data_IF_534525097528
#
_entry.id   IF_534525097528
#
_cell.length_a   1.000
_cell.length_b   1.000
_cell.length_c   1.000
_cell.angle_alpha   90.00
_cell.angle_beta   90.00
_cell.angle_gamma   90.00
#
_symmetry.space_group_name_H-M   'P 1'
#
loop_
_entity.id
_entity.type
_entity.pdbx_description
1 polymer ?
#
# COMPACT_ATOMS: atom_id res chain seq x y z
N UNK A 1 12.91 15.06 -7.78
CA UNK A 1 12.73 14.91 -8.39
C UNK A 1 11.00 14.75 -9.42
N UNK A 2 10.30 14.14 -8.92
CA UNK A 2 8.87 13.87 -9.37
C UNK A 2 8.42 15.26 -10.38
N UNK A 3 8.45 16.46 -9.85
CA UNK A 3 8.03 17.27 -10.88
C UNK A 3 8.75 17.68 -12.02
N UNK A 4 10.46 17.22 -12.05
CA UNK A 4 11.38 17.53 -13.39
C UNK A 4 11.14 16.21 -14.12
N UNK A 5 10.47 14.75 -13.94
CA UNK A 5 9.71 13.99 -14.42
C UNK A 5 8.98 14.75 -15.59
N UNK A 6 8.14 15.30 -14.76
CA UNK A 6 6.62 15.37 -15.35
C UNK A 6 6.95 16.96 -15.98
N UNK A 7 7.86 17.34 -16.04
CA UNK A 7 7.83 18.74 -17.12
C UNK A 7 9.21 18.65 -17.79
N UNK A 8 10.03 17.41 -17.88
CA UNK A 8 11.08 17.72 -18.91
C UNK A 8 10.50 17.61 -20.04
N UNK A 9 10.53 18.15 -21.13
CA UNK A 9 10.32 17.76 -22.52
C UNK A 9 11.03 16.84 -23.08
N UNK A 10 12.44 16.57 -22.65
CA UNK A 10 13.48 15.71 -23.31
C UNK A 10 13.16 14.38 -23.05
N UNK A 11 11.78 14.20 -22.10
CA UNK A 11 11.74 12.44 -22.08
C UNK A 11 10.92 11.61 -22.20
N UNK A 12 9.80 12.87 -23.79
CA UNK A 12 8.76 12.35 -24.28
C UNK A 12 8.95 12.56 -25.74
N UNK A 13 8.63 11.73 -26.84
CA UNK A 13 8.63 11.78 -28.14
C UNK A 13 7.25 12.55 -28.22
N UNK A 14 7.02 13.02 -29.39
CA UNK A 14 6.01 13.86 -29.88
C UNK A 14 4.88 13.25 -30.55
N UNK A 15 3.66 12.75 -30.07
CA UNK A 15 2.93 12.16 -30.46
C UNK A 15 1.62 12.53 -31.42
N UNK A 16 2.06 12.74 -32.65
CA UNK A 16 1.27 13.71 -33.76
C UNK A 16 0.66 12.62 -34.47
N UNK A 17 -0.26 12.82 -34.64
CA UNK A 17 -1.37 11.83 -35.72
C UNK A 17 -1.34 12.30 -36.76
N UNK A 18 -0.94 13.44 -37.41
CA UNK A 18 -0.81 14.00 -38.62
C UNK A 18 0.57 13.53 -39.22
N UNK A 19 1.55 12.95 -38.84
CA UNK A 19 2.93 12.33 -38.81
C UNK A 19 2.97 11.06 -39.05
N UNK A 20 2.14 10.25 -37.78
CA UNK A 20 1.88 9.06 -37.69
C UNK A 20 0.65 8.56 -37.50
N UNK A 21 0.43 6.92 -37.75
CA UNK A 21 -0.55 6.37 -38.05
C UNK A 21 -1.19 6.65 -36.84
N UNK A 22 -2.95 6.63 -36.67
CA UNK A 22 -3.56 7.21 -35.24
C UNK A 22 -3.39 6.07 -34.39
N UNK A 23 -3.60 5.05 -34.61
CA UNK A 23 -3.26 4.01 -33.40
C UNK A 23 -1.70 3.97 -32.69
N UNK A 24 -0.82 4.47 -33.18
CA UNK A 24 0.39 4.50 -32.95
C UNK A 24 0.79 6.22 -32.24
N UNK A 25 0.02 7.11 -32.97
CA UNK A 25 0.14 8.70 -31.95
C UNK A 25 -1.13 8.26 -30.80
N UNK A 26 -2.15 7.27 -30.72
CA UNK A 26 -2.62 6.92 -29.71
C UNK A 26 -2.37 6.42 -28.51
N UNK A 27 -0.93 5.06 -28.86
CA UNK A 27 -0.56 4.34 -27.90
C UNK A 27 0.81 5.13 -27.32
N UNK A 28 1.36 6.20 -27.92
CA UNK A 28 2.61 6.66 -27.80
C UNK A 28 1.77 7.87 -26.50
N UNK A 29 0.55 8.80 -27.20
CA UNK A 29 -0.23 9.36 -26.12
C UNK A 29 -0.21 8.37 -24.67
N UNK A 30 -1.20 7.41 -24.52
CA UNK A 30 -1.32 6.83 -23.64
C UNK A 30 -0.16 5.82 -22.61
N UNK A 31 0.80 5.56 -23.32
CA UNK A 31 2.59 5.20 -22.74
C UNK A 31 3.02 6.30 -22.08
N UNK A 32 3.06 7.73 -22.53
CA UNK A 32 3.67 8.66 -22.20
C UNK A 32 2.64 9.45 -20.87
N UNK A 33 1.33 9.38 -21.05
CA UNK A 33 0.17 9.71 -19.98
C UNK A 33 0.67 8.69 -18.82
N UNK A 34 1.05 7.38 -18.73
CA UNK A 34 1.09 6.58 -17.55
C UNK A 34 2.37 6.91 -17.48
N UNK A 35 3.68 7.02 -18.05
CA UNK A 35 5.02 7.21 -17.31
C UNK A 35 4.65 8.60 -16.60
N UNK A 36 4.04 9.79 -17.09
CA UNK A 36 3.65 10.96 -16.13
C UNK A 36 3.05 10.78 -15.10
N UNK A 37 2.01 9.89 -15.36
CA UNK A 37 0.98 9.86 -13.80
C UNK A 37 1.57 8.30 -12.97
N UNK A 38 2.48 7.58 -13.07
CA UNK A 38 3.42 6.88 -12.84
C UNK A 38 3.74 7.32 -11.27
N UNK A 39 4.62 8.13 -11.55
CA UNK A 39 5.57 8.82 -10.13
C UNK A 39 4.35 9.00 -9.32
N UNK A 40 3.73 9.89 -9.15
CA UNK A 40 3.00 10.94 -9.01
C UNK A 40 1.52 9.63 -8.07
N UNK A 41 1.18 8.59 -8.64
CA UNK A 41 0.85 7.68 -7.90
C UNK A 41 1.70 6.83 -7.07
N UNK A 42 2.65 6.25 -7.52
CA UNK A 42 3.32 5.38 -7.26
C UNK A 42 3.95 6.00 -5.57
N UNK A 43 4.39 7.71 -5.18
CA UNK A 43 3.83 8.55 -4.16
C UNK A 43 2.92 7.97 -2.96
N UNK A 44 1.51 8.11 -3.33
CA UNK A 44 0.43 7.15 -2.78
C UNK A 44 0.17 6.34 -2.46
N UNK A 45 0.94 5.70 -3.19
CA UNK A 45 0.82 3.85 -2.96
C UNK A 45 1.87 3.71 -1.76
N UNK A 46 2.91 4.03 -1.94
CA UNK A 46 4.07 4.13 -0.97
C UNK A 46 4.15 4.95 0.66
N UNK A 47 2.95 5.56 0.55
CA UNK A 47 2.18 6.48 1.52
C UNK A 47 1.06 5.85 2.32
N UNK A 48 0.74 4.99 1.61
CA UNK A 48 -0.46 3.60 2.34
C UNK A 48 0.18 2.67 2.82
N UNK A 49 1.15 2.19 2.16
CA UNK A 49 2.40 1.11 2.53
C UNK A 49 3.17 1.69 3.99
N UNK A 50 3.71 2.85 3.71
CA UNK A 50 4.43 3.20 5.40
C UNK A 50 3.40 3.44 6.02
N UNK A 51 2.25 3.92 6.00
CA UNK A 51 0.77 4.35 7.08
C UNK A 51 0.46 2.79 8.17
N UNK A 52 0.30 1.59 6.80
CA UNK A 52 0.44 0.02 7.17
C UNK A 52 1.44 -0.33 8.15
N UNK A 53 2.70 -0.11 7.56
CA UNK A 53 4.20 -0.59 8.42
C UNK A 53 4.01 0.22 9.70
N UNK A 54 3.91 1.47 9.96
CA UNK A 54 3.64 1.79 11.14
C UNK A 54 2.79 1.53 11.96
N UNK A 55 1.52 0.87 11.89
CA UNK A 55 0.80 0.13 12.85
C UNK A 55 1.30 -1.18 13.06
N UNK A 56 1.83 -2.00 11.54
CA UNK A 56 2.07 -2.97 12.04
C UNK A 56 3.02 -3.35 13.18
N UNK A 57 4.30 -2.38 13.08
CA UNK A 57 5.54 -2.12 13.88
C UNK A 57 4.89 -1.96 15.10
N UNK A 58 4.36 -0.73 15.42
CA UNK A 58 3.66 -0.57 16.71
C UNK A 58 3.24 -1.78 17.50
N UNK A 59 1.87 -2.12 16.75
CA UNK A 59 1.13 -3.07 17.65
C UNK A 59 2.18 -4.34 17.82
N UNK A 60 3.42 -4.87 16.89
CA UNK A 60 4.25 -6.23 17.49
C UNK A 60 5.07 -5.55 18.34
N UNK A 61 5.45 -4.72 18.76
CA UNK A 61 6.19 -3.96 19.69
C UNK A 61 5.58 -4.23 21.03
N UNK A 62 4.11 -3.36 20.85
CA UNK A 62 3.07 -3.79 22.04
C UNK A 62 2.98 -5.04 22.79
N UNK A 63 2.72 -5.97 21.71
CA UNK A 63 2.48 -7.30 21.69
C UNK A 63 3.76 -8.38 22.26
N UNK A 64 4.91 -8.01 22.36
CA UNK A 64 6.10 -7.99 22.58
C UNK A 64 6.16 -7.96 23.63
N UNK A 65 6.15 -6.81 24.07
CA UNK A 65 6.21 -6.13 25.22
C UNK A 65 5.45 -7.02 26.49
N UNK A 66 4.38 -7.57 25.88
CA UNK A 66 3.17 -8.23 26.97
C UNK A 66 3.75 -9.81 26.62
N UNK A 67 4.81 -10.40 26.37
CA UNK A 67 5.04 -11.68 26.46
C UNK A 67 4.09 -12.48 25.30
N UNK A 68 3.92 -11.64 24.23
CA UNK A 68 3.01 -12.19 22.67
C UNK A 68 3.62 -12.05 21.53
N UNK A 69 3.84 -13.27 21.04
CA UNK A 69 4.99 -12.94 19.40
C UNK A 69 3.37 -12.94 18.38
N UNK A 70 3.54 -12.01 17.71
CA UNK A 70 2.87 -11.62 16.73
C UNK A 70 3.31 -12.40 15.19
N UNK A 71 2.59 -13.19 14.86
CA UNK A 71 3.59 -13.86 13.97
C UNK A 71 2.78 -13.42 12.63
N UNK A 72 3.33 -12.18 11.79
CA UNK A 72 2.61 -11.64 10.45
C UNK A 72 2.86 -12.71 9.38
N UNK A 73 1.57 -12.46 8.49
CA UNK A 73 1.66 -13.36 7.36
C UNK A 73 2.60 -12.59 6.41
N UNK A 74 3.55 -13.43 5.75
CA UNK A 74 4.46 -12.91 4.58
C UNK A 74 3.77 -12.84 3.68
N UNK A 75 3.12 -11.53 3.14
CA UNK A 75 2.65 -11.20 2.35
C UNK A 75 3.47 -10.74 1.26
N UNK A 76 3.64 -11.97 0.21
CA UNK A 76 4.53 -11.83 -1.16
C UNK A 76 4.03 -10.68 -1.73
N UNK A 77 5.34 -9.22 -2.36
CA UNK A 77 4.83 -8.54 -3.15
C UNK A 77 3.77 -8.92 -4.35
N UNK A 78 3.90 -9.95 -5.03
CA UNK A 78 2.90 -10.36 -6.19
C UNK A 78 1.83 -10.99 -5.91
N UNK A 79 1.29 -10.72 -4.38
CA UNK A 79 0.10 -11.23 -3.80
C UNK A 79 -0.76 -10.01 -3.74
N UNK A 80 0.24 -8.58 -3.23
CA UNK A 80 -0.80 -7.37 -3.09
C UNK A 80 -1.33 -6.65 -4.27
N UNK A 81 -2.21 -6.58 -4.50
CA UNK A 81 -3.25 -5.88 -5.31
C UNK A 81 -2.65 -4.23 -5.75
N UNK A 82 -1.80 -3.48 -5.21
CA UNK A 82 -1.54 -2.35 -4.85
C UNK A 82 -0.10 -2.70 -5.63
N UNK A 83 0.91 -3.67 -5.28
CA UNK A 83 2.05 -3.48 -6.30
C UNK A 83 2.18 -4.07 -7.52
N UNK A 84 1.04 -5.17 -7.53
CA UNK A 84 0.72 -5.74 -9.01
C UNK A 84 0.10 -4.16 -9.75
N UNK A 85 -0.94 -3.63 -9.27
CA UNK A 85 -0.88 -2.50 -10.24
C UNK A 85 0.09 -1.62 -10.66
N UNK A 86 1.50 -1.36 -9.24
CA UNK A 86 2.15 -0.60 -10.22
C UNK A 86 3.89 -1.32 -11.04
N UNK A 87 2.98 -2.18 -10.82
CA UNK A 87 4.31 -3.19 -11.60
C UNK A 87 3.70 -2.69 -13.30
N UNK A 88 2.13 -3.18 -13.27
CA UNK A 88 1.61 -3.09 -14.41
C UNK A 88 1.75 -1.26 -15.04
N UNK A 89 1.51 -0.46 -14.11
CA UNK A 89 1.57 0.57 -14.86
C UNK A 89 3.16 0.86 -15.22
N UNK A 90 4.41 0.12 -14.00
CA UNK A 90 5.67 0.66 -14.97
C UNK A 90 5.54 -0.17 -16.56
N UNK A 91 5.02 -1.13 -16.45
CA UNK A 91 5.29 -2.19 -17.77
C UNK A 91 4.69 -1.35 -19.12
N UNK A 92 3.38 -0.29 -18.64
CA UNK A 92 2.68 0.39 -19.30
C UNK A 92 3.54 1.42 -20.12
N UNK A 93 4.53 2.39 -18.60
CA UNK A 93 5.13 3.54 -19.35
C UNK A 93 5.95 3.01 -20.03
N UNK A 94 6.68 1.46 -19.65
CA UNK A 94 8.21 1.30 -20.47
C UNK A 94 7.69 0.94 -21.72
N UNK A 95 6.46 0.67 -22.36
CA UNK A 95 6.68 0.48 -23.21
C UNK A 95 6.68 1.62 -24.51
N UNK A 96 6.33 2.88 -23.73
CA UNK A 96 6.66 4.33 -24.68
C UNK A 96 8.49 4.05 -25.21
N UNK A 97 9.15 3.62 -24.47
CA UNK A 97 10.69 3.42 -25.25
C UNK A 97 10.65 2.55 -26.25
N UNK A 98 9.53 1.52 -26.68
CA UNK A 98 9.54 0.76 -27.89
C UNK A 98 8.67 1.50 -28.86
N UNK A 99 7.37 2.54 -28.35
CA UNK A 99 7.04 3.52 -29.32
C UNK A 99 7.71 4.46 -30.04
N UNK A 100 8.70 5.11 -29.27
CA UNK A 100 9.86 5.86 -29.51
C UNK A 100 11.05 5.41 -30.19
N UNK A 101 11.48 4.02 -30.07
CA UNK A 101 12.40 3.26 -30.79
C UNK A 101 11.60 3.14 -32.45
N UNK A 102 10.78 3.33 -32.49
CA UNK A 102 9.84 3.08 -33.80
C UNK A 102 9.61 4.24 -34.18
N UNK A 103 9.16 5.05 -33.69
CA UNK A 103 9.32 6.69 -34.39
C UNK A 103 10.75 7.21 -34.68
N UNK A 104 11.67 6.73 -33.98
CA UNK A 104 12.88 7.28 -34.50
C UNK A 104 13.79 6.41 -35.36
N UNK A 105 13.30 4.97 -35.93
CA UNK A 105 13.55 4.52 -37.22
C UNK A 105 12.96 5.15 -38.28
N UNK A 106 11.03 5.56 -38.19
CA UNK A 106 10.60 6.13 -39.17
C UNK A 106 11.27 7.39 -39.65
N UNK A 107 11.30 8.43 -38.57
CA UNK A 107 11.81 9.19 -38.99
C UNK A 107 13.27 9.17 -39.17
N UNK A 108 13.86 7.83 -39.80
CA UNK A 108 15.34 8.43 -40.27
C UNK A 108 16.28 8.92 -39.04
N UNK A 109 16.25 8.92 -37.99
CA UNK A 109 16.70 10.02 -36.98
C UNK A 109 17.93 8.66 -36.68
N UNK A 110 19.24 9.25 -36.55
CA UNK A 110 20.63 8.61 -35.72
C UNK A 110 19.91 7.88 -35.05
N UNK A 111 21.14 7.08 -34.69
CA UNK A 111 21.53 5.93 -33.93
C UNK A 111 21.56 6.82 -32.41
N UNK A 112 22.32 7.64 -32.50
CA UNK A 112 22.91 8.72 -31.60
C UNK A 112 22.19 9.38 -31.23
N UNK A 113 21.22 9.97 -31.72
CA UNK A 113 19.90 10.59 -31.24
C UNK A 113 19.08 9.66 -29.70
N UNK A 114 18.80 8.84 -30.39
CA UNK A 114 17.59 7.42 -30.16
C UNK A 114 18.66 6.94 -28.64
N UNK A 115 19.75 7.28 -28.48
CA UNK A 115 20.62 6.61 -27.06
C UNK A 115 21.01 7.82 -26.39
N UNK A 116 20.70 8.80 -27.07
CA UNK A 116 20.58 10.23 -26.08
C UNK A 116 19.50 10.12 -25.01
N UNK A 117 18.72 10.34 -26.39
CA UNK A 117 16.86 9.49 -25.13
C UNK A 117 16.77 8.51 -24.48
N UNK A 118 17.01 7.89 -24.88
CA UNK A 118 16.94 6.18 -24.14
C UNK A 118 18.03 6.77 -22.95
N UNK A 119 19.03 6.84 -22.51
CA UNK A 119 20.26 7.61 -21.25
C UNK A 119 19.17 8.18 -20.80
N UNK A 120 18.88 9.65 -21.21
CA UNK A 120 17.69 10.27 -20.62
C UNK A 120 16.58 9.45 -20.09
N UNK A 121 15.75 8.69 -20.52
CA UNK A 121 14.77 7.93 -20.09
C UNK A 121 15.21 7.27 -19.05
N UNK A 122 16.64 6.29 -18.93
CA UNK A 122 16.80 5.10 -18.34
C UNK A 122 17.40 5.95 -16.68
N UNK A 123 17.96 6.94 -16.91
CA UNK A 123 18.61 7.52 -15.78
C UNK A 123 17.49 8.07 -15.19
N UNK A 124 16.65 9.21 -15.37
CA UNK A 124 15.91 10.29 -15.10
C UNK A 124 14.29 9.43 -14.65
N UNK A 125 14.30 7.96 -15.20
CA UNK A 125 12.90 7.47 -14.91
C UNK A 125 13.20 5.79 -14.68
N UNK A 126 13.28 5.14 -15.05
CA UNK A 126 13.58 3.62 -15.16
C UNK A 126 14.65 3.28 -13.67
N UNK A 127 15.68 3.60 -13.85
CA UNK A 127 16.66 3.52 -12.78
C UNK A 127 16.19 3.80 -11.44
N UNK A 128 15.20 5.13 -11.36
CA UNK A 128 14.32 5.75 -9.93
C UNK A 128 12.95 4.87 -9.79
N UNK A 129 12.78 4.11 -11.21
CA UNK A 129 11.42 3.47 -10.30
C UNK A 129 11.34 1.72 -10.30
N UNK A 130 12.95 1.16 -10.95
CA UNK A 130 13.17 -0.02 -10.67
C UNK A 130 13.70 0.03 -8.64
N UNK A 131 14.32 0.93 -8.74
CA UNK A 131 14.89 1.28 -7.25
C UNK A 131 14.09 1.37 -6.09
N UNK A 132 12.57 1.90 -6.51
CA UNK A 132 11.63 2.33 -6.07
C UNK A 132 10.98 1.22 -5.51
N UNK A 133 10.57 0.11 -6.71
CA UNK A 133 9.86 -1.02 -6.69
C UNK A 133 10.41 -1.93 -5.76
N UNK A 134 12.15 -2.09 -6.08
CA UNK A 134 12.97 -2.90 -5.34
C UNK A 134 13.13 -2.56 -3.54
N UNK A 135 12.96 -1.11 -3.37
CA UNK A 135 12.09 -0.84 -1.92
C UNK A 135 10.83 -1.20 -1.25
N UNK A 136 10.37 -0.91 -2.37
CA UNK A 136 8.73 -1.07 -1.99
C UNK A 136 8.64 -2.62 -1.94
N UNK A 137 9.05 -3.81 -2.73
CA UNK A 137 8.73 -4.52 -2.46
C UNK A 137 9.68 -5.76 -1.27
N UNK A 138 10.93 -4.79 -0.57
CA UNK A 138 11.55 -5.42 0.70
C UNK A 138 10.58 -4.55 1.77
N UNK A 139 10.14 -3.92 1.40
CA UNK A 139 8.86 -2.98 2.07
C UNK A 139 8.11 -3.89 2.85
N UNK A 140 7.82 -5.46 1.96
CA UNK A 140 6.56 -5.98 2.25
C UNK A 140 7.11 -7.38 3.50
N UNK A 141 8.04 -7.19 3.56
CA UNK A 141 8.73 -8.21 4.40
C UNK A 141 9.22 -7.37 5.82
N UNK A 142 7.81 -7.34 6.38
CA UNK A 142 7.32 -6.58 7.99
C UNK A 142 8.53 -7.58 9.24
N UNK A 143 8.56 -9.29 8.83
CA UNK A 143 9.80 -9.51 9.51
C UNK A 143 10.99 -8.88 9.69
N UNK A 144 11.83 -8.54 8.33
CA UNK A 144 12.78 -8.33 8.05
C UNK A 144 12.82 -6.34 8.73
N UNK A 145 12.24 -6.28 9.00
CA UNK A 145 11.84 -4.54 9.37
C UNK A 145 11.44 -4.70 11.17
N UNK A 146 11.52 -5.53 11.57
CA UNK A 146 11.24 -5.61 13.07
C UNK A 146 12.24 -5.83 13.87
N UNK A 147 12.97 -5.95 14.84
CA UNK A 147 14.37 -5.96 15.51
C UNK A 147 14.03 -7.59 15.64
N UNK A 148 15.17 -8.19 14.78
CA UNK A 148 15.19 -9.78 15.38
C UNK A 148 15.36 -10.07 17.16
N UNK A 149 14.38 -11.24 17.54
CA UNK A 149 14.44 -11.90 18.62
C UNK A 149 15.90 -11.80 19.08
N UNK A 150 16.96 -12.54 17.81
CA UNK A 150 18.58 -12.83 18.75
C UNK A 150 18.84 -11.15 19.09
N UNK A 151 18.66 -9.99 18.62
CA UNK A 151 19.06 -8.98 19.57
C UNK A 151 18.42 -8.41 20.79
N UNK A 152 17.49 -9.06 21.55
CA UNK A 152 16.90 -9.14 22.82
C UNK A 152 17.27 -10.41 23.63
N UNK A 153 18.13 -11.63 22.96
CA UNK A 153 18.74 -12.44 23.65
C UNK A 153 19.97 -11.91 23.98
N UNK A 154 20.85 -11.41 23.17
CA UNK A 154 22.50 -10.78 23.25
C UNK A 154 22.28 -9.78 24.74
N UNK A 155 21.62 -8.76 25.52
CA UNK A 155 21.40 -8.27 26.19
C UNK A 155 21.74 -9.38 27.65
N UNK A 156 20.60 -9.96 27.46
CA UNK A 156 20.79 -11.19 28.79
C UNK A 156 19.71 -12.74 28.60
N UNK A 157 20.90 -13.80 27.66
CA UNK A 157 20.51 -14.69 27.59
C UNK A 157 19.25 -15.57 28.01
N UNK A 158 19.81 -15.47 29.37
CA UNK A 158 18.94 -16.76 30.63
C UNK A 158 17.38 -15.65 30.62
N UNK A 159 17.26 -14.62 30.82
CA UNK A 159 16.38 -13.64 31.06
C UNK A 159 15.52 -13.85 29.74
N UNK A 160 16.30 -13.75 28.71
CA UNK A 160 15.47 -13.73 27.40
C UNK A 160 14.71 -15.50 27.00
N UNK A 161 15.72 -16.62 27.40
CA UNK A 161 15.26 -17.65 27.09
C UNK A 161 14.26 -18.36 28.12
N UNK A 162 13.68 -17.54 28.98
CA UNK A 162 13.15 -17.97 30.48
C UNK A 162 11.86 -16.97 29.78
N UNK A 163 11.82 -15.65 29.02
CA UNK A 163 10.61 -14.96 28.49
C UNK A 163 9.79 -15.81 27.36
N UNK A 164 10.75 -15.93 26.21
CA UNK A 164 10.79 -16.61 25.14
C UNK A 164 10.15 -17.96 25.29
N UNK A 165 10.21 -18.92 26.63
CA UNK A 165 9.68 -20.30 26.57
C UNK A 165 7.99 -20.08 26.93
N UNK A 166 7.61 -18.84 27.58
CA UNK A 166 6.43 -18.49 27.71
C UNK A 166 5.56 -17.82 27.22
N UNK A 167 6.31 -17.27 25.86
CA UNK A 167 5.86 -16.57 24.55
C UNK A 167 4.51 -16.99 23.88
N UNK A 168 3.45 -16.71 24.30
CA UNK A 168 2.24 -16.87 23.62
C UNK A 168 2.49 -16.67 22.20
N UNK A 169 2.37 -17.16 21.05
CA UNK A 169 2.32 -17.04 19.52
C UNK A 169 0.88 -16.94 19.44
N UNK A 170 1.18 -15.58 18.58
CA UNK A 170 -0.45 -14.90 18.44
C UNK A 170 -0.79 -14.68 16.51
N UNK A 171 -1.33 -16.14 15.69
CA UNK A 171 -1.16 -15.97 14.72
C UNK A 171 -1.94 -14.25 13.78
N UNK A 172 -1.47 -14.14 13.37
CA UNK A 172 -2.14 -12.41 12.43
C UNK A 172 -3.92 -12.38 12.24
N UNK A 173 -4.34 -13.38 11.44
CA UNK A 173 -5.49 -13.84 11.09
C UNK A 173 -6.60 -14.14 12.11
N UNK A 174 -6.34 -14.71 13.88
CA UNK A 174 -7.02 -15.00 14.94
C UNK A 174 -6.97 -13.28 15.76
N UNK A 175 -5.84 -12.83 15.64
CA UNK A 175 -5.70 -11.55 16.22
C UNK A 175 -6.63 -10.27 15.41
N UNK A 176 -6.60 -10.37 14.11
CA UNK A 176 -7.65 -9.72 13.11
C UNK A 176 -8.90 -9.98 13.70
N UNK A 177 -9.33 -11.65 13.29
CA UNK A 177 -10.26 -11.58 13.64
C UNK A 177 -11.48 -11.02 14.85
N UNK A 178 -10.35 -11.69 15.99
CA UNK A 178 -10.29 -10.79 17.55
C UNK A 178 -11.06 -9.03 17.66
N UNK A 179 -9.77 -8.72 16.60
CA UNK A 179 -9.98 -7.11 16.59
C UNK A 179 -11.73 -6.47 15.66
N UNK A 180 -11.85 -7.21 14.57
CA UNK A 180 -13.11 -6.81 13.88
C UNK A 180 -14.05 -7.36 15.05
N UNK A 181 -14.35 -8.72 15.60
CA UNK A 181 -15.40 -9.10 16.38
C UNK A 181 -14.90 -8.04 17.79
N UNK A 182 -14.23 -6.92 17.94
CA UNK A 182 -14.66 -6.01 19.65
C UNK A 182 -14.03 -7.01 20.94
N UNK A 183 -13.09 -8.22 20.35
CA UNK A 183 -12.55 -9.14 21.66
C UNK A 183 -11.30 -8.56 22.41
N UNK A 184 -11.15 -7.54 21.48
CA UNK A 184 -9.99 -6.92 21.96
C UNK A 184 -10.34 -5.77 23.03
N UNK A 185 -11.92 -5.58 23.73
CA UNK A 185 -11.70 -4.44 24.52
C UNK A 185 -12.40 -5.39 25.70
N UNK A 186 -12.19 -5.41 27.04
CA UNK A 186 -12.69 -6.05 28.00
C UNK A 186 -14.60 -5.59 28.30
N UNK A 187 -15.27 -7.23 27.93
CA UNK A 187 -16.45 -6.70 28.24
C UNK A 187 -17.29 -5.76 29.88
N UNK A 188 -18.25 -4.95 28.91
CA UNK A 188 -18.96 -4.29 30.13
C UNK A 188 -18.03 -2.94 30.29
N UNK A 189 -17.10 -3.03 29.77
CA UNK A 189 -15.76 -1.64 29.76
C UNK A 189 -15.96 -0.74 29.45
N UNK A 190 -16.53 1.08 29.49
CA UNK A 190 -16.43 2.03 29.09
C UNK A 190 -14.99 2.26 28.18
N UNK A 191 -13.55 2.01 29.05
CA UNK A 191 -12.71 2.87 28.84
C UNK A 191 -11.72 2.13 29.38
N UNK A 192 -10.65 1.42 28.53
CA UNK A 192 -9.58 0.19 29.54
C UNK A 192 -8.26 1.25 28.78
N UNK A 193 -6.76 0.80 29.60
CA UNK A 193 -5.66 0.86 29.17
C UNK A 193 -5.37 -0.06 27.81
N UNK A 194 -3.95 0.49 27.30
CA UNK A 194 -4.06 -0.46 26.68
C UNK A 194 -3.34 -1.90 26.42
N UNK A 195 -3.08 -2.09 28.12
CA UNK A 195 -2.68 -3.38 28.46
C UNK A 195 -3.70 -4.57 28.99
N UNK A 196 -4.95 -3.82 29.51
CA UNK A 196 -6.38 -4.30 29.56
C UNK A 196 -6.47 -5.01 27.97
N UNK A 197 -6.16 -4.28 26.99
CA UNK A 197 -7.02 -3.94 25.98
C UNK A 197 -6.24 -5.66 25.10
N UNK A 198 -4.72 -5.53 25.22
CA UNK A 198 -3.69 -6.42 24.85
C UNK A 198 -3.94 -7.81 25.21
N UNK A 199 -4.60 -7.71 26.40
CA UNK A 199 -4.52 -8.85 27.80
C UNK A 199 -5.65 -9.71 26.78
N UNK A 200 -6.69 -9.09 26.82
CA UNK A 200 -8.40 -9.28 25.88
C UNK A 200 -8.11 -9.99 24.43
N UNK A 201 -6.96 -9.23 23.81
CA UNK A 201 -6.82 -9.55 22.61
C UNK A 201 -6.31 -10.89 22.52
N UNK A 202 -4.85 -10.87 23.29
CA UNK A 202 -4.10 -12.17 23.33
C UNK A 202 -4.92 -13.71 24.16
N UNK A 203 -6.08 -13.18 25.26
CA UNK A 203 -7.10 -14.42 25.64
C UNK A 203 -8.03 -14.68 24.57
N UNK A 204 -8.45 -13.74 23.41
CA UNK A 204 -9.57 -14.06 22.33
C UNK A 204 -8.86 -14.97 21.10
N UNK A 205 -7.28 -14.39 21.25
CA UNK A 205 -6.43 -15.10 19.91
C UNK A 205 -5.90 -16.51 20.26
N UNK A 206 -6.06 -16.85 21.89
CA UNK A 206 -5.38 -18.24 22.05
C UNK A 206 -6.34 -19.10 22.51
N UNK A 207 -7.77 -18.78 22.09
CA UNK A 207 -9.24 -19.57 22.54
C UNK A 207 -9.66 -20.00 21.35
N UNK A 208 -9.23 -19.91 20.45
CA UNK A 208 -9.10 -20.66 18.99
C UNK A 208 -8.66 -22.01 18.89
N UNK A 209 -9.53 -22.75 19.22
CA UNK A 209 -8.62 -24.16 19.64
C UNK A 209 -8.46 -24.92 17.96
N UNK A 210 -6.62 -24.69 18.20
CA UNK A 210 -6.33 -25.82 17.10
C UNK A 210 -6.81 -27.30 16.97
N UNK A 211 -7.93 -27.22 15.97
CA UNK A 211 -8.60 -28.43 15.89
C UNK A 211 -7.28 -29.32 14.67
N UNK A 212 -6.84 -30.12 15.95
CA UNK A 212 -5.91 -31.36 15.22
C UNK A 212 -6.89 -32.01 14.72
N UNK A 213 -7.00 -32.29 13.42
CA UNK A 213 -8.02 -33.26 12.87
C UNK A 213 -7.60 -34.89 13.08
N UNK A 214 -8.23 -35.50 13.69
CA UNK A 214 -7.64 -37.58 13.82
C UNK A 214 -6.74 -37.86 13.08
N UNK A 215 -6.14 -37.12 11.86
CA UNK A 215 -5.25 -37.57 10.78
C UNK A 215 -3.98 -36.94 11.48
N UNK A 216 -3.79 -36.05 12.62
CA UNK A 216 -2.51 -35.47 12.73
C UNK A 216 -2.36 -34.44 11.47
N UNK A 217 -2.91 -34.35 10.98
CA UNK A 217 -2.32 -32.82 9.80
C UNK A 217 -3.16 -32.06 10.31
N UNK A 218 -2.40 -30.94 11.06
CA UNK A 218 -3.13 -29.60 11.36
C UNK A 218 -3.77 -29.26 10.05
N UNK A 219 -5.50 -28.91 10.66
CA UNK A 219 -6.33 -28.69 9.77
C UNK A 219 -6.27 -27.07 9.32
N UNK A 220 -5.19 -26.17 9.67
CA UNK A 220 -4.64 -25.13 9.39
C UNK A 220 -4.77 -24.92 7.76
N UNK A 221 -4.71 -25.93 6.92
CA UNK A 221 -4.54 -26.08 5.57
C UNK A 221 -6.07 -25.96 4.73
N UNK A 222 -6.82 -26.21 6.20
CA UNK A 222 -8.84 -25.91 5.67
C UNK A 222 -9.30 -24.76 6.29
N UNK A 223 -8.83 -24.30 7.33
CA UNK A 223 -9.32 -22.58 7.47
C UNK A 223 -8.21 -22.02 6.55
N UNK A 224 -7.02 -21.95 6.13
CA UNK A 224 -5.92 -21.34 4.90
C UNK A 224 -6.94 -21.31 4.05
N UNK A 225 -7.79 -22.67 3.34
CA UNK A 225 -8.23 -22.82 2.30
C UNK A 225 -9.85 -22.40 2.23
N UNK A 226 -10.64 -21.99 3.71
CA UNK A 226 -11.80 -21.50 3.38
C UNK A 226 -11.47 -19.68 3.76
N UNK A 227 -10.17 -19.49 3.96
CA UNK A 227 -9.99 -18.08 4.17
C UNK A 227 -9.53 -17.36 2.79
N UNK A 228 -9.12 -18.26 1.75
CA UNK A 228 -8.31 -18.26 0.55
C UNK A 228 -9.56 -17.53 -0.49
N UNK A 229 -10.70 -17.70 -0.28
CA UNK A 229 -12.10 -17.40 -1.37
C UNK A 229 -12.68 -15.89 -1.42
N UNK A 230 -12.97 -15.40 -0.09
CA UNK A 230 -13.43 -14.20 -0.02
C UNK A 230 -12.40 -12.85 0.09
N UNK A 231 -12.88 -12.57 -1.28
CA UNK A 231 -12.36 -11.10 -1.50
C UNK A 231 -11.10 -10.63 -1.32
N UNK A 232 -10.40 -10.86 -2.56
CA UNK A 232 -8.75 -10.62 -2.48
C UNK A 232 -8.56 -8.88 -2.96
N UNK A 233 -9.84 -7.94 -2.72
CA UNK A 233 -9.35 -6.61 -2.30
C UNK A 233 -10.47 -6.22 -1.05
N UNK A 234 -11.04 -6.69 -0.60
CA UNK A 234 -11.44 -6.78 1.23
C UNK A 234 -10.11 -6.57 1.70
N UNK A 235 -9.22 -8.23 1.38
CA UNK A 235 -7.68 -8.41 2.17
C UNK A 235 -7.03 -7.06 2.57
N UNK A 236 -6.52 -5.70 1.43
CA UNK A 236 -6.26 -4.41 2.16
C UNK A 236 -6.83 -3.83 3.35
N UNK A 237 -7.97 -3.95 3.05
CA UNK A 237 -8.81 -3.09 4.33
C UNK A 237 -8.84 -4.04 5.41
N UNK A 238 -8.73 -5.37 5.75
CA UNK A 238 -8.35 -6.30 6.51
C UNK A 238 -7.14 -6.15 7.23
N UNK A 239 -6.57 -6.16 6.16
CA UNK A 239 -5.30 -6.05 6.43
C UNK A 239 -4.56 -4.77 7.17
N UNK A 240 -5.48 -4.08 7.38
CA UNK A 240 -5.19 -2.59 8.65
C UNK A 240 -5.91 -2.37 10.22
N UNK A 241 -6.52 -3.79 10.51
CA UNK A 241 -6.56 -4.51 12.03
C UNK A 241 -5.71 -3.80 12.96
N UNK A 242 -4.20 -3.82 12.55
CA UNK A 242 -3.76 -3.10 13.85
C UNK A 242 -4.31 -1.81 13.96
N UNK A 243 -3.89 -0.73 13.08
CA UNK A 243 -4.59 0.23 12.90
C UNK A 243 -5.80 0.12 14.24
N UNK A 244 -6.88 -0.56 13.95
CA UNK A 244 -7.85 -0.76 14.67
C UNK A 244 -8.07 -0.85 16.09
N UNK A 245 -7.17 -1.98 16.28
CA UNK A 245 -6.67 -2.13 17.27
C UNK A 245 -6.17 -1.01 18.60
N UNK A 246 -5.24 -0.06 17.35
CA UNK A 246 -4.60 1.14 18.61
C UNK A 246 -5.04 2.04 18.34
N UNK A 247 -6.02 2.46 17.76
CA UNK A 247 -6.64 3.69 17.20
C UNK A 247 -8.21 3.12 18.49
N UNK A 248 -8.88 2.09 18.95
CA UNK A 248 -9.94 2.53 19.39
C UNK A 248 -10.13 3.32 20.16
N UNK A 249 -11.36 4.31 20.35
CA UNK A 249 -11.55 5.23 21.30
C UNK A 249 -11.41 5.02 22.68
N UNK A 250 -11.84 4.04 22.74
CA UNK A 250 -12.09 3.29 24.09
C UNK A 250 -10.82 3.14 25.19
N UNK A 251 -9.55 3.30 24.58
CA UNK A 251 -8.10 2.68 24.88
C UNK A 251 -7.42 4.18 25.29
N UNK A 252 -7.39 4.67 26.74
CA UNK A 252 -7.84 5.91 27.53
C UNK A 252 -5.96 6.40 27.67
N UNK A 253 -5.19 5.05 27.67
CA UNK A 253 -3.46 5.57 28.44
C UNK A 253 -2.97 6.55 27.33
N UNK A 254 -1.51 7.36 28.03
CA UNK A 254 -0.97 8.28 27.48
C UNK A 254 0.07 8.04 26.53
N UNK A 255 0.12 6.83 26.30
CA UNK A 255 0.69 5.80 25.27
C UNK A 255 0.28 6.05 23.70
N UNK A 256 -0.87 5.76 24.35
CA UNK A 256 -1.56 5.46 23.30
C UNK A 256 -2.26 6.42 22.35
N UNK A 257 -2.29 7.71 23.89
CA UNK A 257 -2.94 8.70 22.88
C UNK A 257 -1.79 9.60 22.26
N UNK A 258 -0.46 9.67 23.28
CA UNK A 258 0.90 10.17 21.62
C UNK A 258 0.56 9.16 20.68
N UNK A 259 0.50 8.17 20.72
CA UNK A 259 0.14 7.32 19.27
C UNK A 259 -1.07 7.99 17.90
N UNK A 260 -1.83 8.04 19.04
CA UNK A 260 -3.03 8.67 18.00
C UNK A 260 -2.92 10.02 17.28
N UNK A 261 -2.29 10.93 18.43
CA UNK A 261 -2.03 12.25 17.81
C UNK A 261 -0.82 12.29 17.06
N UNK A 262 0.55 11.33 16.57
CA UNK A 262 1.11 10.85 15.75
C UNK A 262 0.46 10.18 14.59
N UNK A 263 -0.15 9.45 14.65
CA UNK A 263 -1.12 8.64 13.03
C UNK A 263 -2.28 10.01 12.82
N UNK A 264 -2.56 10.65 13.32
CA UNK A 264 -3.33 11.64 13.01
C UNK A 264 -2.98 13.07 12.08
N UNK A 265 -2.04 13.48 12.67
CA UNK A 265 -0.65 14.39 12.20
C UNK A 265 -0.34 13.47 11.23
N UNK A 266 0.17 12.38 10.79
CA UNK A 266 0.64 11.83 9.54
C UNK A 266 -0.69 11.82 8.30
N UNK A 267 -1.55 11.64 9.08
CA UNK A 267 -2.84 10.83 7.96
C UNK A 267 -3.00 12.41 7.66
N UNK A 268 -3.45 13.36 8.56
CA UNK A 268 -3.47 15.16 8.33
C UNK A 268 -2.76 15.42 7.19
N UNK A 269 -1.08 15.05 6.96
CA UNK A 269 -0.37 15.17 5.88
C UNK A 269 -0.66 14.35 4.75
N UNK A 270 -0.94 13.39 5.05
CA UNK A 270 -1.08 12.28 3.86
C UNK A 270 -2.78 12.54 2.92
N UNK A 271 -3.79 12.88 3.59
CA UNK A 271 -4.60 13.29 2.73
C UNK A 271 -5.00 14.46 2.06
N UNK A 272 -4.02 15.91 2.52
CA UNK A 272 -3.94 16.71 1.32
C UNK A 272 -3.34 16.77 0.24
N UNK A 273 -1.83 15.80 0.85
CA UNK A 273 -1.15 15.54 -0.51
C UNK A 273 -1.78 14.43 -1.32
N UNK A 274 -2.69 13.67 -1.37
CA UNK A 274 -3.58 12.70 -1.86
C UNK A 274 -4.10 13.43 -2.81
N UNK A 275 -5.25 14.32 -2.61
CA UNK A 275 -6.18 14.89 -2.77
C UNK A 275 -5.25 16.31 -3.65
N UNK A 276 -4.17 16.42 -3.45
CA UNK A 276 -3.51 17.55 -4.31
C UNK A 276 -2.77 16.56 -5.86
N UNK A 277 -3.00 15.02 -5.61
CA UNK A 277 -2.17 14.49 -6.78
C UNK A 277 -3.54 14.22 -7.18
N UNK A 278 -4.77 14.20 -6.82
CA UNK A 278 -5.95 13.98 -7.48
C UNK A 278 -6.14 15.27 -8.49
N UNK A 279 -6.40 16.36 -7.78
CA UNK A 279 -6.65 17.56 -8.78
C UNK A 279 -5.77 17.72 -9.51
N UNK A 280 -4.35 16.95 -9.39
CA UNK A 280 -3.49 17.16 -10.84
C UNK A 280 -3.83 16.16 -11.72
N UNK A 281 -4.32 15.24 -11.45
CA UNK A 281 -5.16 13.85 -12.63
C UNK A 281 -6.82 14.52 -12.95
N UNK A 282 -7.02 15.48 -12.11
CA UNK A 282 -8.32 16.18 -12.67
C UNK A 282 -8.00 16.98 -13.96
N UNK A 283 -7.40 17.90 -13.27
CA UNK A 283 -6.77 18.89 -14.41
C UNK A 283 -6.19 18.10 -15.69
N UNK A 284 -5.47 17.33 -15.36
CA UNK A 284 -4.64 16.37 -16.47
C UNK A 284 -6.03 16.28 -17.71
N UNK A 285 -6.74 15.38 -16.85
CA UNK A 285 -8.26 14.76 -17.39
C UNK A 285 -9.10 16.13 -18.40
N UNK A 286 -9.38 17.38 -17.62
CA UNK A 286 -9.84 18.43 -18.23
C UNK A 286 -9.11 18.93 -19.43
N UNK A 287 -7.87 19.17 -19.37
CA UNK A 287 -7.60 19.54 -20.45
C UNK A 287 -7.02 18.72 -21.85
N UNK A 288 -6.74 17.32 -20.99
CA UNK A 288 -7.13 16.72 -22.78
C UNK A 288 -8.37 16.33 -23.09
N UNK A 289 -9.28 16.39 -22.60
CA UNK A 289 -10.68 16.53 -23.09
C UNK A 289 -11.11 17.95 -23.57
N UNK A 290 -10.86 18.87 -23.13
CA UNK A 290 -10.56 20.17 -24.17
C UNK A 290 -9.83 19.50 -25.00
N UNK A 291 -8.82 19.51 -25.34
CA UNK A 291 -7.99 19.12 -26.55
C UNK A 291 -8.80 18.48 -27.75
N UNK A 292 -9.07 17.26 -26.83
CA UNK A 292 -10.11 16.27 -28.26
C UNK A 292 -11.45 17.04 -28.39
N UNK A 293 -11.74 17.58 -27.50
CA UNK A 293 -12.90 18.40 -28.35
C UNK A 293 -12.99 19.99 -29.19
N UNK A 294 -11.29 19.84 -29.16
CA UNK A 294 -10.98 20.96 -30.23
C UNK A 294 -10.36 19.82 -31.77
N UNK A 295 -10.55 18.40 -31.76
CA UNK A 295 -10.42 17.66 -32.89
C UNK A 295 -8.89 17.02 -32.60
N UNK A 296 -8.28 17.20 -31.47
CA UNK A 296 -7.10 16.01 -31.52
C UNK A 296 -7.50 14.80 -31.02
N UNK A 297 -8.13 14.08 -31.79
CA UNK A 297 -8.26 12.41 -31.48
C UNK A 297 -7.14 11.59 -31.02
N UNK A 298 -6.10 11.99 -30.99
CA UNK A 298 -4.99 11.33 -30.38
C UNK A 298 -4.77 11.65 -29.04
N UNK A 299 -5.38 12.54 -28.53
CA UNK A 299 -5.15 12.69 -26.75
C UNK A 299 -6.42 12.30 -26.27
N UNK A 300 -7.36 11.22 -26.90
CA UNK A 300 -8.18 10.47 -26.29
C UNK A 300 -7.33 9.31 -25.51
N UNK A 301 -6.22 8.61 -26.30
CA UNK A 301 -5.32 7.66 -25.12
C UNK A 301 -5.24 8.49 -24.12
N UNK A 302 -4.10 9.46 -24.18
CA UNK A 302 -3.40 10.07 -22.68
C UNK A 302 -4.87 10.49 -21.74
N UNK A 303 -6.57 10.80 -22.01
CA UNK A 303 -7.29 11.17 -21.49
C UNK A 303 -7.85 9.82 -20.75
N UNK A 304 -7.78 8.66 -21.36
CA UNK A 304 -8.50 7.77 -20.79
C UNK A 304 -7.37 7.02 -19.75
N UNK A 305 -6.44 7.17 -19.95
CA UNK A 305 -5.33 7.03 -18.59
C UNK A 305 -4.99 7.63 -17.46
N UNK A 306 -5.01 9.41 -17.60
CA UNK A 306 -5.29 10.15 -16.72
C UNK A 306 -6.99 10.17 -15.78
N UNK A 307 -7.54 9.61 -16.80
CA UNK A 307 -8.81 8.89 -15.77
C UNK A 307 -8.79 7.80 -15.08
N UNK A 308 -8.30 6.71 -15.10
CA UNK A 308 -8.22 5.57 -14.85
C UNK A 308 -7.09 6.06 -13.44
N UNK A 309 -6.02 6.99 -13.79
CA UNK A 309 -5.31 7.25 -12.19
C UNK A 309 -6.47 8.36 -11.63
N UNK A 310 -7.10 9.10 -12.18
CA UNK A 310 -7.79 9.31 -11.20
C UNK A 310 -8.89 8.78 -10.19
N UNK A 311 -9.25 7.97 -10.83
CA UNK A 311 -10.35 7.03 -10.22
C UNK A 311 -9.48 5.88 -9.14
N UNK A 312 -8.37 5.49 -9.83
CA UNK A 312 -8.23 4.74 -8.66
C UNK A 312 -7.29 5.23 -7.49
N UNK A 313 -6.44 6.61 -8.13
CA UNK A 313 -6.30 7.81 -6.79
C UNK A 313 -7.44 8.21 -5.73
N UNK A 314 -8.48 8.05 -6.37
CA UNK A 314 -9.84 8.57 -5.87
C UNK A 314 -10.09 7.27 -4.74
N UNK A 315 -10.19 6.26 -5.49
CA UNK A 315 -10.28 4.60 -4.08
C UNK A 315 -9.00 5.05 -3.24
N UNK A 316 -7.93 5.41 -3.61
CA UNK A 316 -6.74 5.42 -2.45
C UNK A 316 -7.44 6.22 -1.76
N UNK A 317 -7.52 7.67 -1.94
CA UNK A 317 -8.44 8.46 -0.92
C UNK A 317 -9.36 8.12 0.22
N UNK A 318 -10.43 7.48 -0.80
CA UNK A 318 -10.95 7.10 0.68
C UNK A 318 -10.85 5.98 1.17
N UNK A 319 -10.03 4.95 0.38
CA UNK A 319 -9.03 3.95 1.98
C UNK A 319 -8.53 4.88 3.08
N UNK A 320 -7.59 6.13 2.75
CA UNK A 320 -7.00 6.59 3.41
C UNK A 320 -7.61 7.53 4.53
N UNK A 321 -8.88 8.04 3.95
CA UNK A 321 -10.06 8.61 4.71
C UNK A 321 -10.71 8.15 5.91
N UNK A 322 -10.73 6.46 5.10
CA UNK A 322 -11.68 5.22 6.12
C UNK A 322 -10.89 5.06 7.31
N UNK A 323 -9.34 5.28 7.09
CA UNK A 323 -8.24 4.84 8.46
C UNK A 323 -8.63 6.11 9.44
N UNK A 324 -8.55 7.52 9.15
CA UNK A 324 -8.93 8.85 10.00
C UNK A 324 -10.12 8.29 10.24
N UNK A 325 -11.28 7.47 10.17
CA UNK A 325 -12.37 7.64 10.98
C UNK A 325 -12.59 6.13 11.38
N UNK A 326 -11.89 5.36 11.90
CA UNK A 326 -11.72 3.98 12.11
C UNK A 326 -12.10 4.20 13.66
N UNK A 327 -11.71 5.05 14.38
CA UNK A 327 -12.30 5.15 16.03
C UNK A 327 -14.31 6.11 15.66
N UNK A 328 -14.62 6.49 15.01
CA UNK A 328 -16.06 6.57 14.86
C UNK A 328 -16.98 5.74 14.69
N UNK A 329 -16.29 4.86 14.15
CA UNK A 329 -16.74 3.92 13.36
C UNK A 329 -17.20 2.54 14.80
N UNK A 330 -16.38 1.95 15.46
CA UNK A 330 -16.65 1.36 16.58
C UNK A 330 -17.19 1.66 17.31
N UNK A 331 -17.97 3.18 17.83
CA UNK A 331 -18.49 3.30 18.48
C UNK A 331 -20.38 2.81 18.22
N UNK A 332 -20.38 2.94 16.46
CA UNK A 332 -21.83 3.00 15.73
C UNK A 332 -21.92 1.04 15.79
N UNK A 333 -20.70 0.14 15.82
CA UNK A 333 -20.57 -1.50 15.94
C UNK A 333 -21.39 -1.32 16.83
N UNK A 334 -20.75 -1.48 18.01
CA UNK A 334 -20.74 -1.40 19.56
C UNK A 334 -22.24 -1.31 20.14
N UNK A 335 -23.11 -0.33 19.83
CA UNK A 335 -24.62 0.26 20.13
C UNK A 335 -25.66 -1.25 19.21
N UNK A 336 -25.00 -2.03 18.39
CA UNK A 336 -26.10 -3.00 17.76
C UNK A 336 -25.62 -4.40 18.24
N UNK A 337 -24.69 -4.56 19.03
CA UNK A 337 -24.31 -6.00 19.49
C UNK A 337 -24.80 -6.09 21.35
#
# INVERSE_FOLDING_TARGET
MALTVYTSSGLFVTCDSRQQPLAIAFACECTKSSMRCFVLFAMIVSLLIALRQIARQRIYYEMLRRGALLDFETVTPFHDPLFLLLTFCLLISLTHILVAAWQYHEDNKSVDQFLVFLKAVVVKYVAHSCVFLAFLASAYDTENQLLPLSKYVEEDPVAARLLLSQMAIVLEASAAEAVERGRHIPEGVETCTSEESYACLLAASTQVPLHVDEAGSLSMAQLLLENTRVEKYAKFIAEMWPARALLDPRIKDDNSLRFKRVWYAVNGCAIPLTFLVLLFFLRQVRNDLEDVRKGQTEDVGGLAVAFLYALATLQLLTYIWDLLFIPMRSLHGAAKA
#
